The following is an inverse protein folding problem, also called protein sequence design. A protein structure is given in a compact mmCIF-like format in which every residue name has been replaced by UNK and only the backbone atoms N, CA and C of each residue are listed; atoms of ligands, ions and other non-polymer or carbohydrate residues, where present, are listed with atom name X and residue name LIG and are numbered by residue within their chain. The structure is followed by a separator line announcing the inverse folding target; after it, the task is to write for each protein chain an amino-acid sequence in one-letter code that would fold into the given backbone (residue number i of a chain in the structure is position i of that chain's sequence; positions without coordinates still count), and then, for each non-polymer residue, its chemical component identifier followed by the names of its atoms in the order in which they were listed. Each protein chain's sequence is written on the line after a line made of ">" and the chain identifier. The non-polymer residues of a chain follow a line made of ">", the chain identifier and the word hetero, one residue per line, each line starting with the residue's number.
data_IF_980570677932
#
_entry.id   IF_980570677932
#
_cell.length_a   1.000
_cell.length_b   1.000
_cell.length_c   1.000
_cell.angle_alpha   90.00
_cell.angle_beta   90.00
_cell.angle_gamma   90.00
#
_symmetry.space_group_name_H-M   'P 1'
#
loop_
_entity.id
_entity.type
_entity.pdbx_description
1 polymer ?
#
# COMPACT_ATOMS: atom_id res chain seq x y z
N UNK A 1 -58.63 42.71 15.07
CA UNK A 1 -59.86 43.02 14.40
C UNK A 1 -59.22 43.29 13.15
N UNK A 2 -59.82 42.76 11.66
CA UNK A 2 -60.08 41.55 10.85
C UNK A 2 -59.18 41.83 9.38
N UNK A 3 -59.06 40.96 8.67
CA UNK A 3 -59.67 40.17 7.97
C UNK A 3 -59.13 38.91 6.86
N UNK A 4 -60.04 37.93 7.23
CA UNK A 4 -59.61 37.10 6.06
C UNK A 4 -59.39 36.75 4.61
N UNK A 5 -59.15 36.25 3.69
CA UNK A 5 -59.61 35.72 2.59
C UNK A 5 -59.34 34.65 2.32
N UNK A 6 -60.17 33.82 2.21
CA UNK A 6 -59.79 32.18 1.89
C UNK A 6 -60.20 32.21 0.16
N UNK A 7 -59.74 31.47 -0.68
CA UNK A 7 -60.08 31.36 -1.80
C UNK A 7 -59.81 29.57 -2.39
N UNK A 8 -61.18 28.95 -2.57
CA UNK A 8 -61.41 27.97 -2.42
C UNK A 8 -61.82 27.83 -3.85
N UNK A 9 -61.41 26.82 -4.59
CA UNK A 9 -61.83 25.36 -5.73
C UNK A 9 -61.57 25.99 -7.42
N UNK A 10 -61.17 25.04 -7.95
CA UNK A 10 -61.73 24.13 -8.98
C UNK A 10 -61.29 23.00 -9.45
N UNK A 11 -61.51 21.70 -9.19
CA UNK A 11 -61.39 20.42 -9.79
C UNK A 11 -61.54 20.47 -11.37
N UNK A 12 -60.72 20.35 -12.45
CA UNK A 12 -60.57 18.81 -13.34
C UNK A 12 -59.19 18.56 -13.97
N UNK A 13 -59.40 16.83 -12.70
CA UNK A 13 -59.16 15.90 -13.71
C UNK A 13 -60.47 15.13 -14.63
N UNK A 14 -60.59 14.75 -15.52
CA UNK A 14 -59.34 13.78 -15.94
C UNK A 14 -58.96 13.59 -17.65
N UNK A 15 -57.68 13.37 -17.66
CA UNK A 15 -57.06 12.64 -19.18
C UNK A 15 -56.25 11.52 -18.96
N UNK A 16 -57.00 10.39 -19.03
CA UNK A 16 -56.17 8.76 -18.88
C UNK A 16 -55.37 9.12 -20.26
N UNK A 17 -54.09 9.04 -20.18
CA UNK A 17 -53.44 7.97 -21.36
C UNK A 17 -52.49 7.04 -20.57
N UNK A 18 -53.16 6.02 -20.71
CA UNK A 18 -52.57 4.26 -20.67
C UNK A 18 -51.45 4.07 -21.76
N UNK A 19 -49.81 4.53 -21.04
CA UNK A 19 -48.90 3.86 -22.09
C UNK A 19 -48.50 3.04 -20.76
N UNK A 20 -48.20 2.05 -20.82
CA UNK A 20 -47.39 0.63 -20.10
C UNK A 20 -46.23 0.56 -20.82
N UNK A 21 -45.27 0.83 -20.36
CA UNK A 21 -43.62 1.05 -20.63
C UNK A 21 -43.43 -0.32 -19.63
N UNK A 22 -43.47 -1.26 -20.21
CA UNK A 22 -42.48 -2.09 -19.68
C UNK A 22 -41.16 -1.95 -19.61
N UNK A 23 -40.96 -0.96 -18.41
CA UNK A 23 -39.37 -0.94 -17.73
C UNK A 23 -38.88 -2.13 -17.66
N UNK A 24 -37.84 -3.05 -18.79
CA UNK A 24 -37.10 -4.33 -18.91
C UNK A 24 -36.08 -3.27 -17.10
N UNK A 25 -36.75 -4.30 -16.28
CA UNK A 25 -35.83 -4.23 -14.67
C UNK A 25 -34.64 -4.66 -15.02
N UNK A 26 -33.93 -3.79 -15.00
CA UNK A 26 -32.25 -4.41 -15.13
C UNK A 26 -32.05 -4.25 -13.08
N UNK A 27 -32.84 -4.42 -12.03
CA UNK A 27 -32.24 -4.16 -11.41
C UNK A 27 -31.82 -5.25 -10.41
N UNK A 28 -31.45 -6.26 -10.97
CA UNK A 28 -31.18 -7.67 -10.68
C UNK A 28 -29.62 -8.13 -10.94
N UNK A 29 -28.90 -7.52 -11.87
CA UNK A 29 -27.43 -7.70 -12.11
C UNK A 29 -26.41 -6.80 -11.13
N UNK A 30 -26.29 -5.51 -10.91
CA UNK A 30 -25.54 -4.71 -10.37
C UNK A 30 -24.63 -5.23 -9.46
N UNK A 31 -25.39 -5.89 -8.48
CA UNK A 31 -25.27 -6.35 -7.45
C UNK A 31 -24.33 -7.56 -7.32
N UNK A 32 -24.88 -8.44 -8.37
CA UNK A 32 -24.03 -9.29 -9.17
C UNK A 32 -22.80 -9.04 -9.28
N UNK A 33 -22.73 -8.18 -10.40
CA UNK A 33 -21.32 -7.87 -11.06
C UNK A 33 -20.31 -7.04 -9.69
N UNK A 34 -20.95 -6.62 -9.28
CA UNK A 34 -20.13 -5.99 -7.83
C UNK A 34 -19.73 -6.92 -6.61
N UNK A 35 -20.43 -7.97 -6.80
CA UNK A 35 -20.06 -9.29 -5.75
C UNK A 35 -18.92 -9.64 -6.65
N UNK A 36 -18.80 -9.90 -7.91
CA UNK A 36 -18.06 -10.88 -8.94
C UNK A 36 -16.82 -9.58 -8.70
N UNK A 37 -17.00 -8.67 -8.86
CA UNK A 37 -15.58 -8.02 -8.95
C UNK A 37 -14.72 -7.87 -7.92
N UNK A 38 -15.32 -7.85 -6.60
CA UNK A 38 -14.77 -7.71 -5.46
C UNK A 38 -14.70 -9.44 -4.87
N UNK A 39 -15.03 -10.27 -5.55
CA UNK A 39 -14.64 -11.78 -5.67
C UNK A 39 -12.87 -12.01 -6.24
N UNK A 40 -12.62 -11.18 -7.37
CA UNK A 40 -11.80 -11.16 -8.10
C UNK A 40 -10.62 -10.21 -7.21
N UNK A 41 -10.91 -9.47 -6.97
CA UNK A 41 -10.23 -8.25 -6.69
C UNK A 41 -9.56 -9.26 -5.16
N UNK A 42 -10.55 -9.60 -4.57
CA UNK A 42 -9.99 -10.48 -2.81
C UNK A 42 -9.34 -11.66 -3.65
N UNK A 43 -9.40 -12.68 -4.51
CA UNK A 43 -8.25 -13.67 -5.01
C UNK A 43 -7.32 -12.97 -5.44
N UNK A 44 -7.40 -11.86 -6.13
CA UNK A 44 -5.40 -11.35 -6.59
C UNK A 44 -5.15 -10.81 -5.56
N UNK A 45 -5.62 -9.81 -4.32
CA UNK A 45 -5.01 -9.50 -2.84
C UNK A 45 -4.60 -11.20 -1.86
N UNK A 46 -5.26 -11.83 -2.44
CA UNK A 46 -4.67 -13.50 -1.74
C UNK A 46 -3.66 -13.74 -2.53
N UNK A 47 -3.30 -13.90 -3.89
CA UNK A 47 -2.44 -14.32 -4.51
C UNK A 47 -1.21 -13.64 -4.42
N UNK A 48 -0.99 -12.12 -4.27
CA UNK A 48 -0.30 -11.42 -4.00
C UNK A 48 0.67 -11.42 -3.06
N UNK A 49 0.09 -12.38 -2.21
CA UNK A 49 1.17 -12.33 -1.02
C UNK A 49 1.02 -13.79 -0.80
N UNK A 50 1.53 -14.90 -1.70
CA UNK A 50 1.64 -15.93 -1.78
C UNK A 50 2.84 -16.49 -2.10
N UNK A 51 4.16 -15.90 -1.28
CA UNK A 51 5.29 -16.58 -1.68
C UNK A 51 6.12 -16.52 -0.01
N UNK A 52 5.95 -17.01 1.31
CA UNK A 52 6.70 -16.82 2.29
C UNK A 52 6.55 -18.35 3.05
N UNK A 53 5.92 -19.11 2.86
CA UNK A 53 5.91 -20.74 3.63
C UNK A 53 6.59 -21.46 2.70
N UNK A 54 8.29 -21.29 3.40
CA UNK A 54 8.91 -22.23 3.02
C UNK A 54 9.24 -23.13 4.14
N UNK A 55 8.57 -24.08 4.55
CA UNK A 55 8.93 -25.62 5.12
C UNK A 55 10.15 -25.29 6.17
N UNK A 56 9.73 -25.27 7.35
CA UNK A 56 10.60 -26.07 8.69
C UNK A 56 10.82 -27.53 8.19
N UNK A 57 11.70 -27.92 8.01
CA UNK A 57 11.79 -29.64 7.50
C UNK A 57 11.89 -30.49 8.75
N UNK A 58 10.33 -31.58 8.45
CA UNK A 58 10.43 -32.78 8.99
C UNK A 58 12.10 -33.64 8.73
N UNK A 59 12.43 -33.75 9.43
CA UNK A 59 13.55 -35.14 9.48
C UNK A 59 13.28 -36.60 8.55
N UNK A 60 13.13 -36.40 7.62
CA UNK A 60 13.17 -38.58 7.22
C UNK A 60 14.62 -38.57 6.05
N UNK A 61 14.69 -40.00 6.73
CA UNK A 61 15.63 -40.68 5.93
C UNK A 61 15.54 -40.67 4.40
N UNK A 62 16.84 -41.16 3.57
CA UNK A 62 17.18 -41.58 2.27
C UNK A 62 16.49 -42.83 1.50
N UNK A 63 15.98 -42.41 0.41
CA UNK A 63 15.88 -43.41 -0.61
C UNK A 63 15.98 -43.01 -1.96
N UNK A 64 16.96 -43.85 -2.25
CA UNK A 64 17.27 -43.05 -4.01
C UNK A 64 15.96 -43.53 -5.10
N UNK A 65 15.60 -42.71 -6.20
CA UNK A 65 14.75 -42.37 -7.27
C UNK A 65 14.54 -41.53 -8.04
N UNK A 66 14.47 -41.96 -9.60
CA UNK A 66 15.38 -41.22 -10.61
C UNK A 66 14.00 -40.38 -11.45
N UNK A 67 14.09 -38.97 -11.20
CA UNK A 67 14.03 -38.61 -12.95
C UNK A 67 12.79 -37.78 -13.50
N UNK A 68 12.70 -36.62 -12.34
CA UNK A 68 12.19 -35.80 -13.96
C UNK A 68 12.57 -33.87 -13.81
N UNK A 69 13.36 -33.49 -14.33
CA UNK A 69 13.52 -32.67 -14.72
C UNK A 69 12.55 -31.13 -13.94
N UNK A 70 12.25 -30.78 -12.99
CA UNK A 70 11.30 -30.19 -12.20
C UNK A 70 12.18 -28.23 -12.68
N UNK A 71 11.52 -27.45 -13.37
CA UNK A 71 11.79 -25.69 -13.82
C UNK A 71 12.05 -25.47 -12.50
N UNK A 72 13.37 -25.04 -12.25
CA UNK A 72 13.21 -24.48 -10.83
C UNK A 72 12.68 -23.14 -10.77
N UNK A 73 12.11 -23.14 -9.30
CA UNK A 73 11.51 -21.49 -9.13
C UNK A 73 12.74 -20.52 -8.84
N UNK A 74 12.59 -19.40 -9.76
CA UNK A 74 13.55 -18.03 -9.78
C UNK A 74 13.59 -18.05 -8.44
N UNK A 75 15.32 -18.13 -7.37
CA UNK A 75 15.09 -17.60 -6.38
C UNK A 75 15.11 -16.33 -6.36
N UNK A 76 14.65 -15.90 -5.21
CA UNK A 76 14.44 -14.16 -5.00
C UNK A 76 16.10 -13.33 -4.86
N UNK A 77 16.08 -12.71 -5.65
CA UNK A 77 17.74 -12.10 -5.89
C UNK A 77 18.02 -11.17 -4.90
N UNK A 78 18.34 -12.12 -3.76
CA UNK A 78 19.39 -10.95 -2.87
C UNK A 78 20.55 -10.64 -3.37
N UNK A 79 19.71 -9.13 -3.23
CA UNK A 79 20.79 -7.37 -4.38
C UNK A 79 21.91 -7.68 -3.19
N UNK A 80 22.80 -7.23 -3.79
CA UNK A 80 23.87 -6.80 -2.96
C UNK A 80 23.13 -5.49 -2.35
N UNK A 81 24.11 -5.11 -0.86
CA UNK A 81 23.63 -3.54 -0.16
C UNK A 81 23.55 -2.57 -0.88
N UNK A 82 23.25 -1.71 -1.63
CA UNK A 82 23.44 -0.56 -2.44
C UNK A 82 24.96 -0.24 -1.62
N UNK A 83 25.71 0.19 -2.62
CA UNK A 83 27.21 1.14 -1.90
C UNK A 83 27.16 2.07 -1.34
N UNK A 84 27.71 2.99 -0.39
CA UNK A 84 27.59 3.78 0.57
C UNK A 84 27.01 4.82 -0.10
N UNK A 85 25.20 5.29 0.35
CA UNK A 85 25.64 6.44 -0.19
C UNK A 85 25.90 7.96 0.05
N UNK A 86 26.36 8.49 -0.57
CA UNK A 86 27.18 10.02 -0.39
C UNK A 86 26.55 10.56 0.77
N UNK A 87 27.41 11.63 1.32
CA UNK A 87 26.54 11.93 2.47
C UNK A 87 25.24 12.98 2.40
N UNK A 88 24.75 13.08 1.48
CA UNK A 88 23.85 14.43 0.86
C UNK A 88 22.73 14.48 0.82
N UNK A 89 22.17 13.02 1.43
CA UNK A 89 20.62 12.97 1.62
C UNK A 89 19.75 13.49 2.87
N UNK A 90 18.90 13.36 2.70
CA UNK A 90 18.07 14.01 3.68
C UNK A 90 17.20 13.22 3.83
N UNK A 91 16.30 12.76 4.97
CA UNK A 91 14.62 12.13 5.08
C UNK A 91 14.39 12.89 6.36
N UNK A 92 13.44 13.55 6.33
CA UNK A 92 12.89 14.53 7.18
C UNK A 92 11.49 14.72 7.76
N UNK A 93 11.01 14.62 9.32
CA UNK A 93 9.37 14.71 9.16
C UNK A 93 9.54 15.94 10.00
N UNK A 94 8.45 16.94 10.03
CA UNK A 94 8.32 18.34 10.59
C UNK A 94 9.70 19.21 11.40
N UNK A 95 10.49 18.68 9.92
CA UNK A 95 12.14 19.11 10.00
C UNK A 95 13.19 18.50 10.66
N UNK A 96 12.57 17.18 11.25
CA UNK A 96 13.23 16.22 12.21
C UNK A 96 13.74 15.59 11.29
N UNK A 97 16.07 14.74 11.64
CA UNK A 97 15.83 14.02 10.42
C UNK A 97 15.01 12.09 11.22
N UNK A 98 14.45 11.75 10.26
CA UNK A 98 14.22 10.71 10.33
C UNK A 98 15.20 9.19 10.68
N UNK A 99 16.03 9.66 10.64
CA UNK A 99 17.38 8.69 10.18
C UNK A 99 18.71 9.38 10.68
N UNK A 100 19.31 8.45 11.29
CA UNK A 100 18.96 6.57 12.09
C UNK A 100 18.13 6.55 12.71
N UNK A 101 17.47 5.82 13.37
CA UNK A 101 16.70 5.18 13.93
C UNK A 101 17.02 4.67 14.83
N UNK A 102 18.40 5.00 15.10
CA UNK A 102 19.33 4.48 16.16
C UNK A 102 18.95 5.43 17.72
N UNK A 103 19.59 6.75 17.32
CA UNK A 103 18.84 8.09 18.13
C UNK A 103 17.44 8.72 18.62
N UNK A 104 16.24 7.79 17.76
CA UNK A 104 15.28 7.47 18.00
C UNK A 104 14.73 6.78 18.81
N UNK A 105 15.55 5.54 19.11
CA UNK A 105 15.41 4.09 19.94
C UNK A 105 15.71 4.06 21.36
N UNK A 106 16.31 5.41 21.91
CA UNK A 106 16.59 5.59 23.30
C UNK A 106 15.11 5.37 23.33
N UNK A 107 14.07 5.43 23.22
CA UNK A 107 13.09 5.33 23.92
C UNK A 107 11.68 4.64 22.97
N UNK A 108 12.05 3.64 21.98
CA UNK A 108 10.70 2.90 21.40
C UNK A 108 10.67 3.46 19.94
N UNK A 109 11.85 4.42 19.16
CA UNK A 109 12.11 4.45 17.89
C UNK A 109 10.77 4.45 16.42
N UNK A 110 9.69 4.55 17.50
CA UNK A 110 8.05 4.98 16.63
C UNK A 110 8.04 6.18 15.99
N UNK A 111 7.48 6.15 14.44
CA UNK A 111 7.30 6.95 13.39
C UNK A 111 6.06 8.06 14.10
N UNK A 112 5.30 7.28 15.26
CA UNK A 112 4.06 7.52 15.44
C UNK A 112 4.41 9.35 16.06
N UNK A 113 5.56 9.72 16.70
CA UNK A 113 5.31 11.05 16.93
C UNK A 113 5.33 12.08 15.99
N UNK A 114 5.56 11.88 14.78
CA UNK A 114 5.94 12.42 13.29
C UNK A 114 4.15 12.38 12.36
N UNK A 115 3.11 11.72 12.95
CA UNK A 115 2.46 11.48 12.32
C UNK A 115 1.04 12.90 12.34
N UNK A 116 1.21 13.06 10.76
CA UNK A 116 0.18 14.06 10.18
C UNK A 116 1.30 15.04 9.82
N UNK A 117 2.65 14.90 9.99
CA UNK A 117 3.99 15.78 9.53
C UNK A 117 4.38 15.25 8.21
N UNK A 118 4.21 16.28 7.07
CA UNK A 118 5.22 16.38 6.05
C UNK A 118 6.22 16.10 6.36
N UNK A 119 6.94 14.74 5.71
CA UNK A 119 7.77 14.05 5.09
C UNK A 119 8.39 14.52 3.91
N UNK A 120 10.52 14.94 3.90
CA UNK A 120 11.17 15.37 2.76
C UNK A 120 11.73 14.40 2.51
N UNK A 121 12.04 13.74 1.57
CA UNK A 121 13.23 12.86 1.17
C UNK A 121 14.05 13.70 0.03
N UNK A 122 15.23 13.82 -0.47
CA UNK A 122 15.67 14.38 -0.95
C UNK A 122 17.45 13.31 -1.45
N UNK A 123 17.43 12.53 -2.40
CA UNK A 123 18.60 11.91 -2.48
C UNK A 123 18.68 10.54 -1.56
N UNK A 124 17.46 10.46 -1.52
CA UNK A 124 17.18 9.37 0.05
C UNK A 124 17.46 8.05 -1.25
N UNK A 125 18.05 6.79 -0.68
CA UNK A 125 18.53 5.65 -1.08
C UNK A 125 17.46 4.54 -1.11
N UNK A 126 16.51 4.00 -1.83
CA UNK A 126 16.04 2.42 -1.78
C UNK A 126 16.77 1.83 -1.21
N UNK A 127 16.45 1.52 -0.04
CA UNK A 127 17.16 0.15 0.45
C UNK A 127 16.60 -1.11 -0.38
N UNK A 128 15.62 -1.64 0.11
CA UNK A 128 14.69 -2.56 -0.78
C UNK A 128 13.10 -2.32 -1.04
N UNK A 129 12.75 -3.15 -2.23
CA UNK A 129 11.43 -3.08 -2.64
C UNK A 129 10.43 -4.60 -2.55
N UNK A 130 10.23 -4.97 -1.19
CA UNK A 130 9.16 -5.99 -1.15
C UNK A 130 8.02 -5.96 -1.65
N UNK A 131 7.56 -4.72 -1.71
CA UNK A 131 6.13 -4.77 -2.42
C UNK A 131 5.90 -3.73 -3.48
N UNK A 132 4.74 -3.82 -4.73
CA UNK A 132 4.46 -3.18 -5.46
C UNK A 132 4.51 -1.90 -5.44
N UNK A 133 3.81 -1.45 -4.84
CA UNK A 133 3.36 0.24 -3.80
C UNK A 133 4.16 0.49 -2.69
N UNK A 134 4.97 -0.09 -2.59
CA UNK A 134 5.85 0.25 -1.04
C UNK A 134 7.01 -0.22 -1.24
N UNK A 135 8.45 0.43 -0.66
CA UNK A 135 9.63 0.37 -0.98
C UNK A 135 10.28 0.69 0.53
N UNK A 136 11.48 0.57 0.90
CA UNK A 136 12.19 0.58 2.20
C UNK A 136 13.10 1.77 1.62
N UNK A 137 13.14 2.72 2.26
CA UNK A 137 14.22 3.30 2.18
C UNK A 137 15.24 3.74 3.46
N UNK A 138 16.76 4.10 3.03
CA UNK A 138 17.41 4.29 4.49
C UNK A 138 18.44 3.82 3.84
N UNK A 139 19.59 3.00 5.07
CA UNK A 139 20.87 3.11 4.92
C UNK A 139 21.44 1.33 5.22
N UNK A 140 20.24 1.16 5.85
CA UNK A 140 20.66 -0.49 6.41
C UNK A 140 19.47 -1.04 6.77
N UNK A 141 19.17 -2.56 7.36
CA UNK A 141 18.18 -3.21 7.66
C UNK A 141 17.69 -2.48 9.05
N UNK A 142 18.59 -1.52 9.73
CA UNK A 142 17.84 -1.09 11.16
C UNK A 142 17.54 -0.20 10.79
N UNK A 143 17.90 0.70 9.52
CA UNK A 143 17.47 2.26 9.67
C UNK A 143 17.29 2.29 8.26
N UNK A 144 16.18 2.39 8.09
CA UNK A 144 14.75 1.91 7.05
C UNK A 144 13.72 2.65 7.46
N UNK A 145 12.91 3.61 6.35
CA UNK A 145 11.92 4.23 6.74
C UNK A 145 10.98 3.39 5.50
N UNK A 146 9.56 3.37 6.00
CA UNK A 146 8.38 2.32 4.67
C UNK A 146 8.15 3.78 4.00
N UNK A 147 8.12 3.41 2.93
CA UNK A 147 7.19 4.39 1.79
C UNK A 147 5.89 3.98 1.03
N UNK A 148 5.32 4.37 1.52
CA UNK A 148 4.03 3.64 0.53
C UNK A 148 3.44 4.89 -0.57
N UNK A 149 3.55 4.40 -1.62
CA UNK A 149 3.36 4.95 -2.54
C UNK A 149 1.52 5.18 -2.49
N UNK A 150 0.99 6.18 -2.76
CA UNK A 150 -0.92 6.09 -3.07
C UNK A 150 -1.37 7.39 -4.30
N UNK A 151 -2.61 6.73 -4.65
CA UNK A 151 -2.94 7.58 -5.89
C UNK A 151 -3.45 6.60 -6.54
N UNK A 152 -4.29 7.01 -7.67
CA UNK A 152 -5.33 6.27 -8.26
C UNK A 152 -3.95 5.94 -9.98
N UNK A 153 -3.59 4.77 -10.16
CA UNK A 153 -3.09 4.22 -12.29
C UNK A 153 -1.41 3.57 -11.56
N UNK A 154 -1.42 2.64 -12.99
CA UNK A 154 0.23 1.94 -12.52
C UNK A 154 1.06 2.80 -12.12
N UNK A 155 1.85 3.24 -11.04
CA UNK A 155 2.74 3.41 -10.91
C UNK A 155 3.47 3.47 -12.47
N UNK A 156 4.30 4.56 -12.92
CA UNK A 156 4.72 4.57 -13.95
C UNK A 156 6.30 4.46 -13.33
N UNK A 157 6.94 4.25 -12.39
CA UNK A 157 7.82 3.69 -11.88
C UNK A 157 8.27 2.39 -11.10
N UNK A 158 9.20 1.61 -12.25
CA UNK A 158 9.88 0.51 -12.11
C UNK A 158 10.88 1.34 -10.63
N UNK A 159 10.46 1.20 -9.72
CA UNK A 159 11.82 1.25 -8.45
C UNK A 159 12.46 0.42 -8.22
N UNK A 160 13.40 0.68 -7.39
CA UNK A 160 14.60 -0.76 -7.45
C UNK A 160 15.53 -0.61 -6.36
N UNK A 161 15.99 -1.70 -5.66
CA UNK A 161 16.85 -1.10 -4.85
C UNK A 161 18.27 -0.92 -5.58
N UNK A 162 18.77 0.31 -4.65
CA UNK A 162 20.09 1.06 -5.04
C UNK A 162 19.62 2.17 -5.75
N UNK A 163 18.33 2.29 -6.20
CA UNK A 163 17.86 3.72 -6.85
C UNK A 163 18.08 4.87 -5.72
N UNK A 164 17.57 6.17 -6.09
CA UNK A 164 17.69 7.43 -5.16
C UNK A 164 16.41 8.21 -5.68
N UNK A 165 15.66 8.53 -4.82
CA UNK A 165 14.45 8.76 -4.62
C UNK A 165 14.30 10.22 -3.84
N UNK A 166 13.35 11.06 -4.18
CA UNK A 166 12.98 12.30 -4.14
C UNK A 166 11.47 12.42 -3.76
N UNK A 167 10.75 13.02 -2.64
CA UNK A 167 9.51 12.71 -2.50
C UNK A 167 9.07 13.58 -1.38
N UNK A 168 7.62 14.40 -1.64
CA UNK A 168 6.91 15.10 -0.55
C UNK A 168 5.53 14.20 0.02
N UNK A 169 5.91 13.92 0.49
CA UNK A 169 4.36 12.82 1.22
C UNK A 169 4.06 13.29 2.98
N UNK A 170 2.95 12.53 3.87
CA UNK A 170 2.70 12.83 4.87
C UNK A 170 2.89 11.54 5.85
N UNK A 171 3.38 11.69 7.17
CA UNK A 171 3.66 10.29 8.22
C UNK A 171 2.47 9.65 8.19
N UNK A 172 2.05 9.07 8.48
CA UNK A 172 0.80 7.94 8.37
C UNK A 172 0.64 7.02 9.75
N UNK A 173 -0.01 6.96 10.38
CA UNK A 173 -0.03 5.89 11.87
C UNK A 173 -0.81 4.84 10.75
N UNK A 174 -0.50 3.73 11.48
CA UNK A 174 -0.81 2.41 11.11
C UNK A 174 -0.64 0.96 12.28
N UNK A 175 -1.55 0.24 12.74
CA UNK A 175 -1.52 -0.85 12.98
C UNK A 175 -0.16 -1.65 12.70
N UNK A 176 -0.26 -2.74 13.84
CA UNK A 176 0.66 -3.97 13.91
C UNK A 176 0.04 -5.25 12.89
N UNK A 177 -1.09 -4.48 12.02
CA UNK A 177 -1.58 -5.46 10.72
C UNK A 177 -1.24 -5.13 9.79
N UNK A 178 -0.73 -3.61 9.67
CA UNK A 178 -0.24 -3.03 8.38
C UNK A 178 0.59 -3.79 7.52
N UNK A 179 1.75 -4.07 7.78
CA UNK A 179 2.55 -5.04 7.25
C UNK A 179 1.85 -6.49 6.27
N UNK A 180 1.27 -6.85 6.93
CA UNK A 180 0.18 -7.85 6.68
C UNK A 180 -0.33 -7.44 5.05
N UNK A 181 -1.16 -6.42 5.41
CA UNK A 181 -1.94 -5.50 4.43
C UNK A 181 -1.16 -5.16 3.35
N UNK A 182 0.17 -4.48 3.69
CA UNK A 182 0.94 -4.57 2.31
C UNK A 182 2.05 -5.60 1.83
N UNK A 183 1.71 -6.40 2.09
CA UNK A 183 2.19 -7.91 1.89
C UNK A 183 3.95 -7.72 2.13
N UNK A 184 4.21 -6.95 3.22
CA UNK A 184 5.54 -7.57 3.97
C UNK A 184 5.93 -8.25 4.87
N UNK A 185 6.97 -9.17 4.21
CA UNK A 185 6.98 -10.38 5.40
C UNK A 185 7.97 -10.44 6.05
N UNK A 186 8.54 -11.03 7.28
CA UNK A 186 9.24 -10.94 8.29
C UNK A 186 10.85 -11.48 7.60
N UNK A 187 10.76 -11.82 6.77
CA UNK A 187 12.18 -11.57 6.09
C UNK A 187 12.86 -10.25 5.21
N UNK A 188 11.60 -9.07 5.07
CA UNK A 188 11.44 -8.65 4.54
C UNK A 188 10.71 -7.02 5.47
N UNK A 189 11.35 -6.94 6.29
CA UNK A 189 11.16 -5.80 7.14
C UNK A 189 9.82 -5.97 8.12
N UNK A 190 8.76 -6.86 8.19
CA UNK A 190 7.84 -6.81 8.89
C UNK A 190 7.50 -6.51 10.37
N UNK A 191 8.34 -7.22 11.18
CA UNK A 191 8.41 -6.76 12.76
C UNK A 191 9.11 -5.41 12.36
N UNK A 192 9.98 -5.07 12.00
CA UNK A 192 10.50 -3.53 11.82
C UNK A 192 8.95 -1.97 11.46
N UNK A 193 8.15 -3.23 10.22
CA UNK A 193 7.13 -1.77 10.08
C UNK A 193 6.50 -1.63 10.97
N UNK A 194 5.79 -2.61 11.75
CA UNK A 194 4.76 -2.73 12.80
C UNK A 194 5.46 -2.10 13.88
N UNK A 195 6.95 -2.36 14.46
CA UNK A 195 7.13 -1.53 15.53
C UNK A 195 7.25 -0.36 15.09
N UNK A 196 7.67 0.03 14.23
CA UNK A 196 7.23 1.84 14.01
C UNK A 196 6.02 2.53 13.91
N UNK A 197 5.05 1.96 13.97
CA UNK A 197 3.59 2.37 14.15
C UNK A 197 3.20 3.51 13.36
N UNK A 198 4.18 3.69 12.36
CA UNK A 198 4.02 4.82 11.42
C UNK A 198 4.51 4.53 9.66
N UNK A 199 4.26 5.17 8.75
CA UNK A 199 5.17 5.13 7.77
C UNK A 199 4.68 6.42 6.72
N UNK A 200 5.44 6.74 5.66
CA UNK A 200 5.23 8.05 4.78
C UNK A 200 4.25 7.22 3.47
N UNK A 201 3.01 8.17 3.47
CA UNK A 201 2.20 7.76 2.20
C UNK A 201 2.91 9.46 0.98
N UNK A 202 3.21 9.08 0.35
CA UNK A 202 3.73 9.57 -1.07
C UNK A 202 2.64 9.78 -1.94
N UNK A 203 2.20 10.70 -2.70
CA UNK A 203 1.40 10.60 -4.00
C UNK A 203 1.96 10.28 -5.27
N UNK A 204 1.85 9.10 -5.84
CA UNK A 204 2.69 9.01 -7.40
C UNK A 204 3.45 9.92 -7.94
N UNK A 205 2.56 11.17 -8.10
CA UNK A 205 2.92 12.29 -8.93
C UNK A 205 4.12 13.04 -8.12
N UNK A 206 4.32 12.95 -6.94
CA UNK A 206 5.13 13.68 -5.97
C UNK A 206 6.87 12.59 -5.90
N UNK A 207 6.52 11.53 -6.30
CA UNK A 207 8.11 10.88 -6.46
C UNK A 207 8.75 11.30 -7.84
N UNK A 208 9.86 11.12 -7.51
CA UNK A 208 10.83 11.59 -8.47
C UNK A 208 11.90 10.35 -8.13
N UNK A 209 12.07 9.75 -9.45
CA UNK A 209 13.19 8.58 -9.13
C UNK A 209 14.66 9.04 -10.08
N UNK A 210 15.70 8.92 -9.13
CA UNK A 210 16.96 8.67 -9.96
C UNK A 210 17.62 7.74 -10.50
N UNK A 211 18.58 7.08 -11.29
CA UNK A 211 18.99 5.81 -11.29
C UNK A 211 20.69 6.18 -11.48
#
# INVERSE_FOLDING_TARGET
>A
MPTTTRGTSRRHEPISSNRKHTAYGYDGDLRALVAGVVLVLVMFALHRCTDASSRDGVTVAETAGLGTASKAPASPSTQAPPGNPGSDWILTAGGTSLLPLNEAEAAGGSLAEYVGQPAVGGGVPVWSVPADEGFWVGISDADRVWVQLIGSGESPYAVRAGDTVHFTGVVVAHGVDFPSRVCVGTNHGADLLAAQGAHIEVPMDELILHK
#
